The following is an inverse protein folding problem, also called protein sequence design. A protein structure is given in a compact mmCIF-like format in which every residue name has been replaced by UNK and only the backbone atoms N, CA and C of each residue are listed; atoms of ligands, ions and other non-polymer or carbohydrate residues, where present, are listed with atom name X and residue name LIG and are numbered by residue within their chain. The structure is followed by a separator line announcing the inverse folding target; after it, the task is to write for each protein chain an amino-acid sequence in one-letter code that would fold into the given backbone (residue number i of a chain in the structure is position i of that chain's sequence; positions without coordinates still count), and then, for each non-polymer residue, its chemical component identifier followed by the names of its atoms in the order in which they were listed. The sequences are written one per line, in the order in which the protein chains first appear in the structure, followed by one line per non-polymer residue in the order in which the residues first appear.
data_IF_182179654569
#
_entry.id   IF_182179654569
#
_cell.length_a   1.000
_cell.length_b   1.000
_cell.length_c   1.000
_cell.angle_alpha   90.00
_cell.angle_beta   90.00
_cell.angle_gamma   90.00
#
_symmetry.space_group_name_H-M   'P 1'
#
loop_
_entity.id
_entity.type
_entity.pdbx_description
1 polymer ?
#
# COMPACT_ATOMS: atom_id res chain seq x y z
N UNK A 1 22.47 2.99 22.52
CA UNK A 1 21.15 1.80 22.47
C UNK A 1 21.95 0.86 21.29
N UNK A 2 22.55 -0.45 21.72
CA UNK A 2 23.51 -0.82 21.05
C UNK A 2 22.41 -0.91 19.69
N UNK A 3 23.55 -0.69 18.87
CA UNK A 3 22.76 -0.76 16.74
C UNK A 3 22.22 -1.94 16.78
N UNK A 4 22.51 -2.94 17.33
CA UNK A 4 21.86 -4.27 16.77
C UNK A 4 20.42 -4.48 17.26
N UNK A 5 20.49 -4.08 18.38
CA UNK A 5 18.63 -3.85 18.64
C UNK A 5 17.79 -2.96 17.70
N UNK A 6 18.00 -1.71 17.00
CA UNK A 6 17.30 -1.47 16.32
C UNK A 6 17.30 -1.49 14.97
N UNK A 7 18.21 -2.72 14.05
CA UNK A 7 18.08 -3.52 13.38
C UNK A 7 17.08 -4.88 13.56
N UNK A 8 16.80 -5.39 14.60
CA UNK A 8 16.04 -6.43 15.38
C UNK A 8 14.53 -5.86 15.09
N UNK A 9 14.55 -4.55 16.03
CA UNK A 9 13.18 -3.97 16.05
C UNK A 9 12.79 -3.40 14.51
N UNK A 10 13.85 -3.24 13.89
CA UNK A 10 13.40 -2.81 12.03
C UNK A 10 12.65 -3.86 11.14
N UNK A 11 13.58 -5.11 11.49
CA UNK A 11 13.47 -6.10 10.79
C UNK A 11 11.93 -7.08 10.87
N UNK A 12 11.77 -7.22 12.40
CA UNK A 12 10.72 -7.57 13.00
C UNK A 12 9.41 -6.44 12.69
N UNK A 13 9.23 -5.07 12.47
CA UNK A 13 8.67 -4.32 12.22
C UNK A 13 8.28 -4.56 10.44
N UNK A 14 9.23 -4.45 9.55
CA UNK A 14 9.16 -5.26 8.37
C UNK A 14 7.96 -6.76 8.25
N UNK A 15 8.74 -7.79 9.10
CA UNK A 15 7.82 -8.56 9.06
C UNK A 15 6.63 -8.46 9.86
N UNK A 16 6.36 -8.08 10.15
CA UNK A 16 5.22 -7.55 11.30
C UNK A 16 3.90 -6.43 10.35
N UNK A 17 4.78 -5.69 9.68
CA UNK A 17 3.31 -4.98 8.59
C UNK A 17 3.18 -6.01 7.49
N UNK A 18 3.89 -6.83 6.94
CA UNK A 18 3.88 -7.73 5.74
C UNK A 18 2.81 -8.63 6.12
N UNK A 19 3.03 -9.34 7.22
CA UNK A 19 1.95 -10.25 7.64
C UNK A 19 0.78 -9.83 8.21
N UNK A 20 0.67 -8.54 8.83
CA UNK A 20 -0.67 -7.77 8.72
C UNK A 20 -1.34 -7.52 7.79
N UNK A 21 -1.07 -7.00 6.39
CA UNK A 21 -1.25 -6.85 5.08
C UNK A 21 -1.44 -8.38 4.93
N UNK A 22 -0.76 -9.70 4.47
CA UNK A 22 -0.81 -10.70 4.09
C UNK A 22 -2.00 -11.71 4.93
N UNK A 23 -1.49 -11.90 6.03
CA UNK A 23 -2.02 -12.78 6.48
C UNK A 23 -3.95 -12.51 6.91
N UNK A 24 -3.34 -11.47 7.63
CA UNK A 24 -4.42 -10.38 8.55
C UNK A 24 -5.73 -9.76 7.39
N UNK A 25 -4.88 -9.29 6.25
CA UNK A 25 -5.79 -8.18 5.24
C UNK A 25 -6.19 -7.35 5.63
N UNK A 26 -5.46 -6.97 6.52
CA UNK A 26 -5.83 -5.14 7.43
C UNK A 26 -5.71 -4.12 5.88
N UNK A 27 -6.20 -3.04 5.74
CA UNK A 27 -5.90 -2.10 4.89
C UNK A 27 -4.42 -1.72 4.69
N UNK A 28 -4.03 -1.85 3.61
CA UNK A 28 -1.94 -1.54 3.71
C UNK A 28 -2.06 -0.26 4.58
N UNK A 29 -2.98 0.60 4.71
CA UNK A 29 -2.53 2.27 5.27
C UNK A 29 -2.92 1.50 6.65
N UNK A 30 -4.08 1.42 7.18
CA UNK A 30 -4.40 0.80 8.92
C UNK A 30 -2.93 0.09 9.25
N UNK A 31 -2.20 -0.98 8.74
CA UNK A 31 -1.39 -1.85 8.63
C UNK A 31 0.04 -0.74 8.82
N UNK A 32 0.15 0.10 8.01
CA UNK A 32 1.75 1.07 8.47
C UNK A 32 1.16 1.99 9.91
N UNK A 33 -0.15 2.73 9.43
CA UNK A 33 -0.12 3.11 10.52
C UNK A 33 0.26 2.48 12.34
N UNK A 34 -0.71 1.21 12.38
CA UNK A 34 -0.64 0.32 13.45
C UNK A 34 0.97 -0.14 13.64
N UNK A 35 1.87 -0.70 12.68
CA UNK A 35 2.92 -0.85 13.07
C UNK A 35 3.92 0.36 13.09
N UNK A 36 3.61 1.36 12.54
CA UNK A 36 4.55 2.48 12.30
C UNK A 36 4.31 2.83 13.51
N UNK A 37 2.96 2.99 14.21
CA UNK A 37 3.06 3.56 15.87
C UNK A 37 3.77 2.71 16.61
N UNK A 38 3.60 1.32 16.48
CA UNK A 38 4.01 0.39 17.80
C UNK A 38 5.95 0.33 17.39
N UNK A 39 6.40 0.70 16.01
CA UNK A 39 7.36 0.16 16.09
C UNK A 39 8.08 1.66 16.94
N UNK A 40 7.86 2.78 16.63
CA UNK A 40 7.80 4.36 16.97
C UNK A 40 7.97 4.46 18.43
N UNK A 41 6.94 3.78 19.01
CA UNK A 41 6.94 3.39 20.73
C UNK A 41 8.09 2.91 21.08
N UNK A 42 8.49 1.55 20.28
CA UNK A 42 9.43 0.16 20.88
C UNK A 42 10.89 1.05 20.84
N UNK A 43 11.06 1.96 19.88
CA UNK A 43 12.24 2.90 19.82
C UNK A 43 11.97 4.08 20.57
N UNK A 44 11.03 4.07 21.74
CA UNK A 44 11.46 5.04 22.84
C UNK A 44 11.21 6.08 22.43
N UNK A 45 10.36 6.59 21.29
CA UNK A 45 10.26 8.16 20.47
C UNK A 45 8.67 8.84 21.08
N UNK A 46 8.51 9.84 21.19
CA UNK A 46 7.49 10.62 21.82
C UNK A 46 6.05 9.88 20.92
N UNK A 47 5.02 10.05 21.44
CA UNK A 47 3.77 9.63 20.56
C UNK A 47 3.42 10.66 19.15
N UNK A 48 3.52 11.51 19.83
CA UNK A 48 3.04 12.84 19.29
C UNK A 48 4.40 13.21 17.89
N UNK A 49 5.78 12.92 18.01
CA UNK A 49 6.81 12.83 17.08
C UNK A 49 6.46 11.66 16.07
N UNK A 50 6.20 10.29 16.72
CA UNK A 50 6.21 9.27 15.82
C UNK A 50 4.83 9.23 14.56
N UNK A 51 3.45 9.94 15.45
CA UNK A 51 2.52 10.47 14.87
C UNK A 51 2.76 11.68 13.38
N UNK A 52 3.14 12.63 13.49
CA UNK A 52 4.06 13.50 12.92
C UNK A 52 4.92 13.17 11.89
N UNK A 53 5.84 12.37 12.10
CA UNK A 53 6.53 11.66 10.98
C UNK A 53 6.16 10.54 10.09
N UNK A 54 4.69 9.74 10.92
CA UNK A 54 4.59 8.85 10.04
C UNK A 54 3.49 9.31 8.50
N UNK A 55 2.74 10.43 9.36
CA UNK A 55 1.71 11.38 8.32
C UNK A 55 2.93 12.62 7.67
N UNK A 56 3.51 12.77 7.67
CA UNK A 56 4.45 13.66 6.79
C UNK A 56 5.39 12.61 5.73
N UNK A 57 6.23 11.56 6.75
CA UNK A 57 6.39 10.26 5.32
C UNK A 57 5.56 9.96 4.34
N UNK A 58 4.10 9.76 4.98
CA UNK A 58 2.94 8.90 3.74
C UNK A 58 2.93 9.87 3.11
N UNK A 59 2.17 11.56 3.64
CA UNK A 59 2.11 12.22 3.04
C UNK A 59 2.78 13.22 2.31
N UNK A 60 4.31 12.64 2.01
CA UNK A 60 5.23 13.17 1.13
C UNK A 60 5.15 11.75 -0.40
N UNK A 61 4.49 10.60 -0.05
CA UNK A 61 4.29 9.14 -1.06
C UNK A 61 3.31 9.72 -1.27
N UNK A 62 2.24 10.44 -0.85
CA UNK A 62 0.88 10.84 -1.20
C UNK A 62 0.76 11.97 -1.69
N UNK A 63 1.20 12.99 -1.67
CA UNK A 63 1.62 14.04 -2.43
C UNK A 63 2.13 13.43 -3.87
N UNK A 64 3.15 12.74 -3.97
CA UNK A 64 4.18 12.35 -5.14
C UNK A 64 3.19 11.54 -6.50
N UNK A 65 2.44 10.56 -5.42
CA UNK A 65 1.26 9.38 -6.24
C UNK A 65 -0.17 10.18 -6.38
N UNK A 66 -0.68 10.64 -5.52
CA UNK A 66 -2.08 10.75 -5.29
C UNK A 66 -2.80 11.56 -6.29
N UNK A 67 -2.32 12.47 -7.08
CA UNK A 67 -2.75 13.27 -8.29
C UNK A 67 -2.79 12.14 -9.39
N UNK A 68 -1.81 11.22 -9.47
CA UNK A 68 -1.89 10.16 -10.69
C UNK A 68 -2.39 8.86 -10.28
N UNK A 69 -2.93 8.76 -9.24
CA UNK A 69 -3.68 7.68 -8.91
C UNK A 69 -5.02 8.18 -8.63
N UNK A 70 -6.09 9.19 -8.49
CA UNK A 70 -7.03 9.55 -8.23
C UNK A 70 -7.38 9.84 -9.52
N UNK A 71 -6.50 10.82 -10.56
CA UNK A 71 -6.93 11.03 -11.80
C UNK A 71 -6.82 9.46 -13.32
N UNK A 72 -6.36 8.49 -12.68
CA UNK A 72 -5.80 7.04 -13.02
C UNK A 72 -7.51 6.33 -12.80
N UNK A 73 -8.14 6.80 -11.09
CA UNK A 73 -9.08 6.05 -10.97
C UNK A 73 -10.50 6.74 -11.26
N UNK A 74 -10.28 8.42 -11.75
CA UNK A 74 -11.38 8.70 -13.00
C UNK A 74 -11.41 8.63 -13.98
N UNK A 75 -10.18 8.50 -14.69
CA UNK A 75 -9.93 7.89 -16.00
C UNK A 75 -10.54 6.24 -16.08
N UNK A 76 -9.89 5.46 -14.96
CA UNK A 76 -10.80 4.13 -15.27
C UNK A 76 -12.18 3.71 -15.40
N UNK A 77 -13.06 4.63 -14.34
CA UNK A 77 -14.49 4.96 -14.27
C UNK A 77 -14.66 5.29 -15.37
N UNK A 78 -14.45 6.37 -16.40
CA UNK A 78 -15.00 6.18 -17.20
C UNK A 78 -14.51 5.28 -18.36
N UNK A 79 -13.79 5.04 -18.24
CA UNK A 79 -13.49 3.81 -19.15
C UNK A 79 -14.03 2.59 -18.95
N UNK A 80 -14.51 2.38 -17.66
CA UNK A 80 -15.97 1.28 -17.48
C UNK A 80 -17.12 1.55 -18.05
N UNK A 81 -17.39 3.12 -17.36
CA UNK A 81 -18.85 3.40 -17.75
C UNK A 81 -18.79 3.39 -19.39
N UNK A 82 -18.22 3.99 -20.32
CA UNK A 82 -17.94 3.77 -21.61
C UNK A 82 -17.60 2.32 -22.06
N UNK A 83 -17.85 0.98 -21.72
CA UNK A 83 -17.49 -0.20 -21.90
C UNK A 83 -16.56 -0.20 -22.47
N UNK A 84 -15.35 0.38 -22.59
CA UNK A 84 -13.91 0.68 -23.44
C UNK A 84 -13.68 -0.43 -22.79
N UNK A 85 -13.22 -1.05 -21.21
CA UNK A 85 -12.72 -1.79 -20.67
C UNK A 85 -13.05 -3.34 -20.69
N UNK A 86 -14.40 -3.28 -21.09
CA UNK A 86 -14.72 -4.27 -21.77
C UNK A 86 -14.12 -5.09 -23.25
N UNK A 87 -13.99 -3.87 -23.84
CA UNK A 87 -13.71 -4.18 -24.97
C UNK A 87 -12.56 -4.17 -25.02
N UNK A 88 -11.77 -3.93 -24.67
CA UNK A 88 -10.11 -4.38 -24.29
C UNK A 88 -9.81 -5.38 -24.07
N UNK A 89 -10.63 -6.25 -22.57
CA UNK A 89 -10.57 -7.41 -21.94
C UNK A 89 -10.89 -8.14 -23.38
N UNK A 90 -11.81 -8.05 -24.31
CA UNK A 90 -12.28 -9.25 -25.31
C UNK A 90 -11.19 -9.58 -26.87
N UNK A 91 -10.87 -8.27 -26.87
CA UNK A 91 -9.77 -8.37 -27.70
C UNK A 91 -8.41 -9.07 -27.30
N UNK A 92 -8.29 -8.53 -25.66
CA UNK A 92 -7.09 -9.04 -25.35
C UNK A 92 -7.03 -10.90 -25.21
N UNK A 93 -8.25 -11.23 -24.69
CA UNK A 93 -9.24 -12.91 -24.72
C UNK A 93 -8.89 -13.28 -26.00
N UNK A 94 -8.98 -12.63 -27.19
CA UNK A 94 -8.86 -13.05 -28.61
C UNK A 94 -7.66 -13.47 -29.45
N UNK A 95 -6.69 -12.89 -28.76
CA UNK A 95 -5.72 -12.64 -29.22
C UNK A 95 -4.60 -14.02 -28.55
N UNK A 96 -5.32 -13.83 -27.01
CA UNK A 96 -4.29 -14.67 -25.93
C UNK A 96 -4.93 -16.16 -26.58
N UNK A 97 -6.38 -16.35 -26.34
CA UNK A 97 -6.74 -17.66 -26.35
C UNK A 97 -7.93 -17.83 -24.94
N UNK A 98 -8.86 -18.13 -25.53
CA UNK A 98 -9.85 -18.15 -24.15
C UNK A 98 -9.75 -19.29 -23.38
N UNK A 99 -8.61 -20.27 -23.52
CA UNK A 99 -8.04 -20.97 -22.71
C UNK A 99 -6.95 -21.12 -21.68
N UNK A 100 -6.74 -19.86 -21.40
CA UNK A 100 -5.10 -19.60 -20.82
C UNK A 100 -5.54 -17.93 -19.64
N UNK A 101 -6.99 -17.82 -19.98
CA UNK A 101 -7.52 -16.93 -19.04
C UNK A 101 -8.03 -17.44 -17.68
N UNK A 102 -7.22 -16.59 -16.60
CA UNK A 102 -7.39 -16.95 -15.32
C UNK A 102 -8.99 -16.33 -14.54
N UNK A 103 -9.45 -17.40 -14.63
CA UNK A 103 -10.70 -16.80 -13.84
C UNK A 103 -10.98 -16.25 -12.69
#
# INVERSE_FOLDING_TARGET
MPGSYLLFIFLASIAGLLISIIRFKINPFLALLGVGLLTGLLCGMPPGVVAKQLSAGFGQTLGGIGIVIGLGVVFGTLLANAGATGQIAGLLLRNVGNRRAPL
#
